data_IF_358712767966
#
_entry.id   IF_358712767966
#
_cell.length_a   1.000
_cell.length_b   1.000
_cell.length_c   1.000
_cell.angle_alpha   90.00
_cell.angle_beta   90.00
_cell.angle_gamma   90.00
#
_symmetry.space_group_name_H-M   'P 1'
#
loop_
_entity.id
_entity.type
_entity.pdbx_description
1 polymer ?
#
# COMPACT_ATOMS: atom_id res chain seq x y z
N UNK A 1 -43.46 -27.61 -14.89
CA UNK A 1 -44.27 -26.85 -13.83
C UNK A 1 -44.36 -27.40 -12.90
N UNK A 2 -43.87 -26.61 -11.50
CA UNK A 2 -44.04 -26.94 -10.31
C UNK A 2 -44.38 -25.87 -9.51
N UNK A 3 -45.22 -26.10 -8.93
CA UNK A 3 -45.66 -24.51 -8.11
C UNK A 3 -45.39 -23.90 -7.25
N UNK A 4 -44.89 -22.31 -7.17
CA UNK A 4 -44.51 -21.23 -6.65
C UNK A 4 -45.70 -20.70 -5.14
N UNK A 5 -45.89 -21.29 -4.49
CA UNK A 5 -47.06 -21.36 -3.92
C UNK A 5 -46.98 -21.34 -1.93
N UNK A 6 -46.16 -21.34 -1.64
CA UNK A 6 -46.36 -21.62 -0.12
C UNK A 6 -45.67 -20.47 1.15
N UNK A 7 -44.79 -20.14 0.60
CA UNK A 7 -43.78 -19.16 1.42
C UNK A 7 -43.91 -17.56 1.89
N UNK A 8 -44.85 -17.25 1.60
CA UNK A 8 -45.86 -16.17 2.24
C UNK A 8 -46.62 -15.73 2.96
N UNK A 9 -46.53 -16.78 3.79
CA UNK A 9 -47.57 -16.82 5.13
C UNK A 9 -47.02 -16.70 6.37
N UNK A 10 -45.97 -16.48 6.51
CA UNK A 10 -44.98 -16.73 7.84
C UNK A 10 -44.38 -15.31 7.92
N UNK A 11 -44.97 -13.99 7.87
CA UNK A 11 -44.35 -12.68 7.72
C UNK A 11 -45.92 -11.63 8.52
N UNK A 12 -46.77 -12.47 8.85
CA UNK A 12 -48.22 -11.36 9.09
C UNK A 12 -48.75 -12.22 10.65
N UNK A 13 -47.59 -12.40 11.44
CA UNK A 13 -48.42 -12.44 12.92
C UNK A 13 -47.54 -11.88 13.73
N UNK A 14 -47.93 -10.21 14.30
CA UNK A 14 -47.26 -9.32 15.69
C UNK A 14 -47.68 -8.27 15.38
N UNK A 15 -49.35 -8.28 15.21
CA UNK A 15 -50.16 -7.09 15.68
C UNK A 15 -51.43 -7.14 16.68
N UNK A 16 -51.82 -6.71 17.46
CA UNK A 16 -53.19 -6.65 18.30
C UNK A 16 -52.90 -7.69 19.95
N UNK A 17 -52.59 -7.30 20.69
CA UNK A 17 -53.55 -7.21 21.59
C UNK A 17 -53.32 -5.94 22.87
N UNK A 18 -53.70 -4.66 22.86
CA UNK A 18 -54.24 -4.28 24.42
C UNK A 18 -53.29 -3.64 25.01
N UNK A 19 -53.63 -2.10 25.50
CA UNK A 19 -52.85 -1.12 25.92
C UNK A 19 -53.56 0.35 25.75
N UNK A 20 -54.58 0.56 25.95
CA UNK A 20 -54.98 1.96 25.98
C UNK A 20 -55.17 2.75 27.10
N UNK A 21 -54.31 3.94 26.91
CA UNK A 21 -54.48 4.79 27.78
C UNK A 21 -53.91 6.37 26.78
N UNK A 22 -54.72 7.25 26.48
CA UNK A 22 -54.37 8.50 25.90
C UNK A 22 -54.29 9.18 26.90
N UNK A 23 -52.72 10.20 27.32
CA UNK A 23 -52.97 11.13 28.17
C UNK A 23 -51.53 11.86 27.72
N UNK A 24 -52.19 13.20 26.84
CA UNK A 24 -51.18 14.14 27.21
C UNK A 24 -49.71 14.36 26.99
N UNK A 25 -49.53 15.55 25.96
CA UNK A 25 -48.55 16.14 25.64
C UNK A 25 -48.13 16.77 26.80
N UNK A 26 -46.83 17.32 26.54
CA UNK A 26 -45.82 18.01 28.10
C UNK A 26 -46.47 19.46 27.59
N UNK A 27 -46.59 19.98 29.05
CA UNK A 27 -47.35 21.69 29.01
C UNK A 27 -46.23 22.57 28.86
N UNK A 28 -46.65 23.60 27.76
CA UNK A 28 -46.03 24.72 27.52
C UNK A 28 -45.92 25.59 29.03
N UNK A 29 -44.93 26.12 28.97
CA UNK A 29 -44.72 27.13 29.92
C UNK A 29 -45.72 27.94 30.04
N UNK A 30 -46.01 28.58 31.18
CA UNK A 30 -46.93 29.62 31.28
C UNK A 30 -46.54 30.97 30.97
N UNK A 31 -47.17 31.80 29.99
CA UNK A 31 -47.38 33.07 29.85
C UNK A 31 -48.35 34.33 31.21
N UNK A 32 -47.20 34.95 31.78
CA UNK A 32 -47.74 36.01 32.30
C UNK A 32 -49.12 36.70 32.69
N UNK A 33 -49.65 36.49 34.07
CA UNK A 33 -50.42 37.80 34.70
C UNK A 33 -49.41 38.44 35.85
N UNK A 34 -49.65 39.58 35.83
CA UNK A 34 -49.48 40.74 36.02
C UNK A 34 -48.89 40.35 38.21
N UNK A 35 -48.02 40.64 38.58
CA UNK A 35 -47.45 40.79 39.91
C UNK A 35 -45.97 41.61 39.90
N UNK A 36 -46.46 43.01 40.28
CA UNK A 36 -45.04 44.10 40.30
C UNK A 36 -44.23 43.42 41.22
N UNK A 37 -42.78 43.29 40.51
CA UNK A 37 -41.66 43.35 41.48
C UNK A 37 -40.44 43.48 41.07
N UNK A 38 -40.05 44.90 40.73
CA UNK A 38 -39.14 45.17 40.00
C UNK A 38 -37.94 45.04 40.73
N UNK A 39 -36.59 43.98 40.08
CA UNK A 39 -35.59 44.26 40.59
C UNK A 39 -34.89 45.82 39.95
N UNK A 40 -34.23 46.16 40.25
CA UNK A 40 -33.32 47.81 39.46
C UNK A 40 -32.27 47.36 38.43
N UNK A 41 -33.08 47.74 37.51
CA UNK A 41 -32.20 47.73 35.79
C UNK A 41 -30.70 48.09 36.04
N UNK A 42 -29.92 47.17 36.35
CA UNK A 42 -28.58 47.82 35.74
C UNK A 42 -28.18 47.82 34.45
N UNK A 43 -28.05 49.38 33.54
CA UNK A 43 -27.91 49.00 32.55
C UNK A 43 -26.50 48.43 32.19
N UNK A 44 -26.71 47.67 31.13
CA UNK A 44 -25.65 46.92 30.50
C UNK A 44 -24.50 47.61 29.58
N UNK A 45 -23.81 48.41 29.86
CA UNK A 45 -22.96 49.27 28.72
C UNK A 45 -22.57 48.41 27.78
N UNK A 46 -22.56 48.83 26.59
CA UNK A 46 -22.14 47.95 25.44
C UNK A 46 -20.51 48.01 25.14
N UNK A 47 -19.90 47.29 25.49
CA UNK A 47 -18.12 47.19 25.15
C UNK A 47 -17.67 46.30 25.95
N UNK A 48 -17.43 45.09 25.66
CA UNK A 48 -17.03 43.89 25.71
C UNK A 48 -15.49 44.61 25.79
N UNK A 49 -14.80 45.11 26.96
CA UNK A 49 -13.38 45.87 27.08
C UNK A 49 -12.52 44.93 26.97
N UNK A 50 -12.08 44.94 25.79
CA UNK A 50 -10.71 43.71 25.45
C UNK A 50 -9.40 44.14 26.24
N UNK A 51 -9.41 45.25 26.84
CA UNK A 51 -8.00 46.07 27.15
C UNK A 51 -7.25 44.41 28.01
N UNK A 52 -7.77 44.31 28.96
CA UNK A 52 -7.24 43.13 29.47
C UNK A 52 -6.52 41.63 28.99
N UNK A 53 -7.52 41.30 28.40
CA UNK A 53 -6.98 40.51 27.04
C UNK A 53 -5.57 41.25 25.73
N UNK A 54 -6.05 42.36 25.36
CA UNK A 54 -4.96 42.98 24.43
C UNK A 54 -3.18 43.01 25.25
N UNK A 55 -3.79 43.57 26.95
CA UNK A 55 -2.51 43.68 27.54
C UNK A 55 -2.09 42.20 27.43
N UNK A 56 -2.25 41.34 27.67
CA UNK A 56 -1.82 39.70 27.88
C UNK A 56 -1.12 39.11 26.54
N UNK A 57 -1.37 39.64 25.65
CA UNK A 57 -0.74 39.38 24.18
C UNK A 57 -0.54 40.46 23.50
N UNK A 58 0.07 41.64 24.07
CA UNK A 58 1.06 42.66 23.84
C UNK A 58 2.36 42.18 24.05
N UNK A 59 2.49 41.54 24.34
CA UNK A 59 4.25 40.68 24.70
C UNK A 59 4.52 40.12 23.21
N UNK A 60 3.65 38.68 22.59
CA UNK A 60 3.93 38.27 21.65
C UNK A 60 3.87 38.89 20.39
N UNK A 61 2.32 40.41 20.51
CA UNK A 61 2.78 41.08 19.08
C UNK A 61 3.95 42.41 19.48
N UNK A 62 3.84 42.59 20.27
CA UNK A 62 5.29 43.90 20.48
C UNK A 62 6.57 43.32 19.54
N UNK A 63 7.30 42.04 19.63
CA UNK A 63 8.33 41.21 18.81
C UNK A 63 8.35 41.69 17.56
N UNK A 64 8.31 42.79 17.02
CA UNK A 64 9.41 42.92 15.70
C UNK A 64 10.54 43.81 16.15
N UNK A 65 11.44 42.81 15.59
CA UNK A 65 13.01 42.87 15.94
C UNK A 65 13.56 44.54 15.10
N UNK A 66 14.09 45.29 15.66
CA UNK A 66 14.42 46.43 15.20
C UNK A 66 15.88 45.81 14.03
N UNK A 67 15.88 46.96 13.11
CA UNK A 67 16.67 46.43 12.02
C UNK A 67 18.40 46.88 12.36
N UNK A 68 19.18 45.94 12.77
CA UNK A 68 20.55 46.75 12.47
C UNK A 68 20.55 45.82 10.67
N UNK A 69 21.72 46.52 9.95
CA UNK A 69 21.87 46.40 8.48
C UNK A 69 22.48 44.88 8.00
N UNK A 70 22.14 44.56 7.43
CA UNK A 70 22.82 43.38 6.88
C UNK A 70 21.80 42.83 5.10
N UNK A 71 22.21 42.99 4.19
CA UNK A 71 21.99 42.48 2.96
C UNK A 71 20.57 41.25 2.95
N UNK A 72 19.14 41.37 2.33
CA UNK A 72 18.76 40.36 2.23
C UNK A 72 19.13 39.23 1.26
N UNK A 73 18.58 37.89 1.83
CA UNK A 73 18.76 36.94 0.62
C UNK A 73 17.08 36.81 0.71
N UNK A 74 16.37 36.55 -0.88
CA UNK A 74 15.46 36.15 -1.33
C UNK A 74 15.33 35.34 -0.53
N UNK A 75 14.17 35.71 0.29
CA UNK A 75 12.96 34.86 0.75
C UNK A 75 12.53 33.85 0.09
N UNK A 76 13.62 32.69 -0.21
CA UNK A 76 13.17 30.94 -0.29
C UNK A 76 11.82 30.64 -0.02
N UNK A 77 10.57 30.40 -0.68
CA UNK A 77 9.58 29.61 -0.70
C UNK A 77 9.91 28.54 0.40
N UNK A 78 9.69 28.12 1.98
CA UNK A 78 9.73 27.18 2.31
C UNK A 78 9.64 25.96 1.19
N UNK A 79 10.15 25.10 1.29
CA UNK A 79 10.44 24.55 0.65
C UNK A 79 9.01 23.01 0.98
N UNK A 80 8.35 23.02 0.18
CA UNK A 80 7.26 21.26 0.56
C UNK A 80 8.20 20.91 1.33
N UNK A 81 7.82 20.56 2.25
CA UNK A 81 8.86 18.98 2.63
C UNK A 81 7.57 18.26 2.88
N UNK A 82 7.94 17.43 1.48
CA UNK A 82 7.26 16.38 1.68
C UNK A 82 7.15 15.11 2.90
N UNK A 83 7.28 15.59 3.76
CA UNK A 83 6.92 14.70 5.41
C UNK A 83 6.32 13.89 5.09
N UNK A 84 7.30 12.93 5.13
CA UNK A 84 6.30 11.27 5.12
C UNK A 84 6.13 10.91 6.11
N UNK A 85 5.19 10.22 6.44
CA UNK A 85 4.97 9.70 7.59
C UNK A 85 4.59 8.67 7.67
N UNK A 86 4.98 7.40 8.49
CA UNK A 86 4.37 5.96 8.32
C UNK A 86 3.42 6.00 9.25
N UNK A 87 2.41 5.20 8.81
CA UNK A 87 1.35 5.31 9.90
C UNK A 87 1.50 3.84 10.57
N UNK A 88 1.15 4.07 11.99
CA UNK A 88 1.34 2.95 13.11
C UNK A 88 0.17 1.55 12.71
N UNK A 89 -0.63 1.48 12.25
CA UNK A 89 -1.24 0.26 12.13
C UNK A 89 -1.32 -0.16 10.72
N UNK A 90 -0.97 0.36 10.00
CA UNK A 90 -0.89 0.32 8.35
C UNK A 90 0.88 -0.52 7.97
N UNK A 91 1.46 0.09 8.90
CA UNK A 91 2.79 0.49 8.50
C UNK A 91 3.27 0.69 7.05
N UNK A 92 2.83 1.89 6.51
CA UNK A 92 2.24 1.90 4.99
C UNK A 92 3.21 3.99 5.45
N UNK A 93 4.36 3.76 4.55
CA UNK A 93 4.67 5.11 4.47
C UNK A 93 3.49 6.26 3.37
N UNK A 94 3.12 7.30 4.15
CA UNK A 94 2.31 8.46 3.31
C UNK A 94 3.01 9.02 3.14
N UNK A 95 2.61 9.93 1.63
CA UNK A 95 2.97 11.38 1.55
C UNK A 95 1.61 11.97 1.57
N UNK A 96 1.88 13.18 1.34
CA UNK A 96 0.45 14.61 0.78
C UNK A 96 -0.68 13.56 1.52
N UNK A 97 -0.33 13.72 3.08
CA UNK A 97 -1.67 13.63 3.77
C UNK A 97 -3.18 14.21 3.73
N UNK A 98 -3.92 13.68 3.36
CA UNK A 98 -5.39 13.98 3.00
C UNK A 98 -6.69 14.25 4.41
N UNK A 99 -6.24 13.31 5.43
CA UNK A 99 -6.41 13.55 6.80
C UNK A 99 -5.11 13.56 7.90
N UNK A 100 -5.64 14.33 8.63
CA UNK A 100 -4.51 14.48 10.00
C UNK A 100 -4.08 13.36 10.29
N UNK A 101 -2.62 12.83 10.67
CA UNK A 101 -2.47 11.71 11.43
C UNK A 101 -2.88 11.33 12.76
N UNK A 102 -3.90 12.50 13.62
CA UNK A 102 -3.96 12.24 14.78
C UNK A 102 -5.78 12.40 14.20
N UNK A 103 -6.21 12.04 12.92
CA UNK A 103 -7.90 11.57 12.86
C UNK A 103 -7.55 10.05 12.29
N UNK A 104 -6.57 10.22 11.46
CA UNK A 104 -6.37 8.70 11.37
C UNK A 104 -5.91 7.87 12.53
N UNK A 105 -5.54 8.17 14.12
CA UNK A 105 -5.18 7.17 14.92
C UNK A 105 -6.45 7.14 15.75
N UNK A 106 -7.32 8.72 15.38
CA UNK A 106 -8.52 8.31 16.21
C UNK A 106 -9.64 7.24 15.71
N UNK A 107 -9.77 7.35 13.88
CA UNK A 107 -10.93 6.64 13.35
C UNK A 107 -9.88 5.05 13.71
N UNK A 108 -9.32 5.00 14.57
CA UNK A 108 -8.54 3.65 14.47
C UNK A 108 -8.61 2.77 15.92
N UNK A 109 -8.74 4.05 17.05
CA UNK A 109 -8.23 3.80 18.56
C UNK A 109 -9.43 3.06 18.68
N UNK A 110 -10.25 2.82 18.56
CA UNK A 110 -11.77 1.81 18.86
C UNK A 110 -12.21 0.77 17.90
N UNK A 111 -11.46 0.58 16.93
CA UNK A 111 -11.90 -0.31 15.79
C UNK A 111 -10.63 -0.84 15.67
N UNK A 112 -10.98 -2.69 15.80
CA UNK A 112 -10.26 -3.35 15.48
C UNK A 112 -9.53 -3.21 13.95
N UNK A 113 -8.49 -3.67 14.06
CA UNK A 113 -7.10 -3.27 12.97
C UNK A 113 -7.02 -4.59 12.26
N UNK A 114 -7.21 -4.84 10.96
CA UNK A 114 -6.58 -5.90 10.44
C UNK A 114 -6.07 -5.77 9.30
N UNK A 115 -4.69 -6.67 9.25
CA UNK A 115 -3.99 -6.26 8.29
C UNK A 115 -4.39 -7.49 7.08
N UNK A 116 -4.16 -6.50 5.83
CA UNK A 116 -4.68 -7.10 4.58
C UNK A 116 -4.36 -8.55 4.21
N UNK A 117 -3.24 -9.26 4.75
CA UNK A 117 -3.16 -10.36 4.87
C UNK A 117 -3.31 -11.50 5.43
N UNK A 118 -4.05 -10.75 6.75
CA UNK A 118 -5.09 -11.45 7.42
C UNK A 118 -6.14 -12.00 7.18
N UNK A 119 -6.93 -10.39 6.24
CA UNK A 119 -8.33 -11.31 6.48
C UNK A 119 -8.51 -12.46 5.26
N UNK A 120 -7.98 -12.69 4.50
CA UNK A 120 -8.06 -14.38 4.11
C UNK A 120 -8.45 -15.44 4.80
N UNK A 121 -7.53 -15.31 5.88
CA UNK A 121 -7.32 -16.54 7.22
C UNK A 121 -9.27 -16.22 8.24
N UNK A 122 -9.17 -14.82 7.97
CA UNK A 122 -10.16 -14.81 9.25
C UNK A 122 -11.43 -14.78 8.38
N UNK A 123 -11.61 -14.89 6.91
CA UNK A 123 -12.96 -14.94 6.22
C UNK A 123 -13.93 -16.25 6.02
N UNK A 124 -12.66 -17.58 6.60
CA UNK A 124 -13.20 -18.85 6.66
C UNK A 124 -13.71 -19.09 8.38
N UNK A 125 -13.75 -17.85 8.97
CA UNK A 125 -13.80 -18.07 10.43
C UNK A 125 -15.09 -17.15 10.66
N UNK A 126 -16.12 -17.01 11.83
CA UNK A 126 -16.80 -16.00 12.04
C UNK A 126 -16.16 -14.76 12.80
N UNK A 127 -14.79 -14.90 12.38
CA UNK A 127 -13.91 -13.34 12.97
C UNK A 127 -14.17 -12.26 12.72
N UNK A 128 -15.14 -11.63 11.55
CA UNK A 128 -15.43 -10.36 11.50
C UNK A 128 -16.74 -9.70 11.90
N UNK A 129 -17.02 -10.67 13.15
CA UNK A 129 -18.46 -10.12 14.23
C UNK A 129 -17.46 -8.68 14.36
N UNK A 130 -18.64 -7.63 14.57
CA UNK A 130 -18.00 -6.58 15.36
C UNK A 130 -17.40 -5.34 14.00
N UNK A 131 -16.92 -4.12 14.75
CA UNK A 131 -16.22 -3.36 13.83
C UNK A 131 -15.31 -3.49 13.97
N UNK A 132 -14.34 -3.56 12.79
CA UNK A 132 -13.17 -3.76 11.87
C UNK A 132 -12.89 -2.49 10.91
N UNK A 133 -11.36 -2.33 10.70
CA UNK A 133 -11.16 -1.78 9.81
C UNK A 133 -9.73 -2.38 9.38
N UNK A 134 -9.46 -1.73 7.71
CA UNK A 134 -7.89 -2.04 6.93
C UNK A 134 -7.63 -0.87 6.86
N UNK A 135 -6.46 -1.13 5.98
CA UNK A 135 -5.65 0.00 5.03
C UNK A 135 -5.22 -0.60 4.06
N UNK A 136 -4.81 0.42 2.86
CA UNK A 136 -4.01 -0.17 1.80
C UNK A 136 -4.11 0.95 0.82
N UNK A 137 -2.88 0.31 -0.41
CA UNK A 137 -2.95 1.40 -1.42
C UNK A 137 -3.43 0.68 -2.56
N UNK A 138 -4.24 1.67 -3.14
CA UNK A 138 -4.84 0.99 -4.51
C UNK A 138 -3.73 0.96 -5.49
N UNK A 139 -3.67 -0.08 -5.68
CA UNK A 139 -2.33 -0.99 -6.53
C UNK A 139 -3.20 -0.98 -8.55
N UNK A 140 -4.46 -1.37 -8.77
CA UNK A 140 -5.24 -1.07 -10.18
C UNK A 140 -6.73 -0.75 -9.68
N UNK A 141 -7.32 -0.18 -10.87
CA UNK A 141 -8.83 0.29 -10.84
C UNK A 141 -9.01 0.01 -12.31
N UNK A 142 -10.28 -1.20 -11.90
CA UNK A 142 -10.98 -1.90 -12.80
C UNK A 142 -11.75 -0.89 -13.82
N UNK A 143 -12.14 -0.89 -15.17
CA UNK A 143 -13.11 -0.62 -15.66
C UNK A 143 -14.24 -0.77 -14.69
N UNK A 144 -15.23 0.79 -14.86
CA UNK A 144 -16.43 0.53 -14.11
C UNK A 144 -17.16 -0.45 -14.81
N UNK A 145 -18.63 -1.27 -14.17
CA UNK A 145 -19.32 -2.15 -14.45
C UNK A 145 -20.71 -2.22 -14.10
N UNK A 146 -21.85 -2.32 -14.64
CA UNK A 146 -23.32 -2.72 -14.27
C UNK A 146 -23.47 -3.49 -13.83
N UNK A 147 -24.42 -3.99 -12.30
CA UNK A 147 -24.59 -4.92 -12.02
C UNK A 147 -26.53 -5.16 -12.39
N UNK A 148 -26.28 -5.98 -11.73
CA UNK A 148 -27.28 -6.94 -12.58
C UNK A 148 -29.03 -6.18 -11.92
N UNK A 149 -28.87 -5.21 -10.99
CA UNK A 149 -29.71 -4.17 -10.68
C UNK A 149 -29.80 -2.70 -11.19
N UNK A 150 -28.76 -2.95 -12.32
CA UNK A 150 -28.76 -1.32 -12.97
C UNK A 150 -27.68 -0.36 -12.19
N UNK A 151 -26.83 -0.96 -11.21
CA UNK A 151 -25.89 0.30 -10.98
C UNK A 151 -24.95 -0.11 -11.29
N UNK A 152 -23.80 1.13 -11.45
CA UNK A 152 -22.70 1.15 -11.37
C UNK A 152 -22.21 1.40 -10.56
N UNK A 153 -20.80 0.44 -10.67
CA UNK A 153 -19.47 -0.31 -9.40
C UNK A 153 -18.49 -0.28 -10.13
N UNK A 154 -17.66 0.45 -9.46
CA UNK A 154 -15.91 0.06 -9.91
C UNK A 154 -15.35 -1.14 -8.85
N UNK A 155 -14.87 -2.01 -9.44
CA UNK A 155 -13.44 -2.90 -8.59
C UNK A 155 -12.44 -2.25 -9.12
N UNK A 156 -11.50 -1.72 -7.34
CA UNK A 156 -9.99 -1.84 -7.44
C UNK A 156 -9.37 -3.04 -7.01
N UNK A 157 -8.06 -3.17 -7.05
CA UNK A 157 -7.54 -3.91 -5.99
C UNK A 157 -6.72 -2.99 -5.39
N UNK A 158 -6.65 -3.53 -4.02
CA UNK A 158 -5.70 -3.14 -3.44
C UNK A 158 -5.20 -3.93 -2.41
N UNK A 159 -3.96 -2.83 -1.88
CA UNK A 159 -2.70 -3.93 -1.48
C UNK A 159 -1.66 -3.56 -0.07
N UNK A 160 -1.32 -3.64 0.74
CA UNK A 160 -0.02 -3.79 1.77
C UNK A 160 1.12 -3.54 1.31
N UNK A 161 1.28 -3.48 -0.03
CA UNK A 161 2.65 -3.86 -1.18
C UNK A 161 3.69 -4.39 -0.73
N UNK A 162 3.04 -6.11 0.18
CA UNK A 162 3.70 -6.98 0.46
C UNK A 162 3.25 -8.09 0.22
N UNK A 163 2.68 -8.19 -1.12
CA UNK A 163 2.58 -9.55 -2.03
C UNK A 163 0.53 -9.68 -0.96
N UNK A 164 0.07 -9.13 -0.66
CA UNK A 164 -1.15 -9.52 -0.26
C UNK A 164 -1.98 -8.62 -1.17
N UNK A 165 -2.99 -8.58 -1.74
CA UNK A 165 -3.95 -8.24 -2.67
C UNK A 165 -5.48 -8.49 -2.35
N UNK A 166 -5.91 -7.30 -2.19
CA UNK A 166 -7.20 -7.65 -2.01
C UNK A 166 -8.39 -6.77 -2.91
N UNK A 167 -9.36 -7.93 -3.78
CA UNK A 167 -10.52 -6.99 -4.70
C UNK A 167 -12.10 -6.22 -4.00
N UNK A 168 -11.51 -4.96 -3.60
CA UNK A 168 -12.46 -4.08 -3.36
C UNK A 168 -13.67 -3.52 -4.45
N UNK A 169 -14.68 -3.94 -3.97
CA UNK A 169 -15.91 -3.68 -4.86
C UNK A 169 -16.94 -2.25 -4.28
N UNK A 170 -17.04 -1.07 -4.91
CA UNK A 170 -17.57 -0.17 -4.38
C UNK A 170 -18.81 -0.11 -5.21
N UNK A 171 -19.76 0.30 -4.56
CA UNK A 171 -21.14 0.24 -5.04
C UNK A 171 -22.06 1.49 -4.51
N UNK A 172 -22.63 1.91 -5.73
CA UNK A 172 -23.29 3.33 -5.04
C UNK A 172 -22.78 4.87 -5.04
N UNK A 173 -22.75 5.35 -3.20
CA UNK A 173 -22.42 6.54 -3.43
C UNK A 173 -20.80 6.26 -3.15
N UNK A 174 -20.47 5.47 -2.74
CA UNK A 174 -18.87 5.40 -2.28
C UNK A 174 -18.05 5.04 -3.95
N UNK A 175 -18.79 4.35 -4.93
CA UNK A 175 -18.40 4.62 -6.35
C UNK A 175 -18.52 6.18 -7.11
N UNK A 176 -19.37 6.57 -6.41
CA UNK A 176 -19.63 8.28 -7.08
C UNK A 176 -18.79 9.06 -6.85
N UNK A 177 -18.33 8.74 -5.30
CA UNK A 177 -17.59 9.62 -4.76
C UNK A 177 -15.94 9.25 -4.96
N UNK A 178 -15.67 8.08 -4.62
CA UNK A 178 -14.15 7.53 -5.06
C UNK A 178 -13.59 7.38 -6.20
N UNK A 179 -14.35 7.40 -7.38
CA UNK A 179 -14.74 6.90 -8.70
C UNK A 179 -13.39 7.37 -9.31
N UNK A 180 -12.73 8.92 -9.12
CA UNK A 180 -11.52 9.67 -9.82
C UNK A 180 -10.85 9.55 -8.70
N UNK A 181 -10.56 8.78 -7.67
CA UNK A 181 -9.35 8.19 -7.42
C UNK A 181 -7.83 8.01 -7.99
N UNK A 182 -6.56 8.29 -7.56
CA UNK A 182 -5.42 7.96 -7.95
C UNK A 182 -4.95 6.92 -7.73
N UNK A 183 -4.38 6.12 -8.54
CA UNK A 183 -3.46 4.82 -8.10
C UNK A 183 -2.49 4.97 -7.35
N UNK A 184 -2.26 4.25 -6.57
CA UNK A 184 -1.13 4.51 -5.84
C UNK A 184 -1.43 5.57 -4.19
N UNK A 185 -3.53 5.80 -4.24
CA UNK A 185 -3.83 6.21 -2.97
C UNK A 185 -3.63 5.24 -2.05
N UNK A 186 -3.55 5.92 -0.82
CA UNK A 186 -4.15 5.07 0.54
C UNK A 186 -5.33 5.19 1.12
N UNK A 187 -5.94 4.31 0.94
CA UNK A 187 -7.38 4.18 1.61
C UNK A 187 -7.71 3.35 3.09
N UNK A 188 -8.42 3.80 3.77
CA UNK A 188 -8.73 3.07 4.70
C UNK A 188 -10.53 2.22 4.63
N UNK A 189 -10.38 1.55 4.50
CA UNK A 189 -11.85 0.78 4.72
C UNK A 189 -11.95 0.29 6.18
N UNK A 190 -13.35 0.44 6.61
CA UNK A 190 -14.49 0.50 7.68
C UNK A 190 -15.60 -0.59 7.68
N UNK A 191 -15.83 -1.65 8.52
CA UNK A 191 -16.68 -2.37 8.29
C UNK A 191 -17.35 -2.51 6.81
N UNK A 192 -16.52 -2.83 5.70
CA UNK A 192 -16.80 -3.92 5.01
C UNK A 192 -17.12 -4.88 4.49
N UNK A 193 -18.26 -5.69 3.66
CA UNK A 193 -17.93 -6.77 3.90
C UNK A 193 -17.75 -7.59 3.27
N UNK A 194 -17.22 -8.32 4.11
CA UNK A 194 -16.07 -9.58 2.88
C UNK A 194 -16.72 -11.10 2.44
N UNK A 195 -16.43 -11.34 1.20
CA UNK A 195 -16.81 -12.32 0.97
C UNK A 195 -15.55 -13.04 -0.06
N UNK A 196 -15.89 -14.44 0.10
CA UNK A 196 -14.70 -15.34 -0.68
C UNK A 196 -15.18 -15.34 -1.84
N UNK A 197 -14.27 -15.04 -2.83
CA UNK A 197 -14.41 -15.26 -4.35
C UNK A 197 -14.92 -17.17 -4.03
N UNK A 198 -15.50 -17.28 -5.48
CA UNK A 198 -16.08 -18.54 -5.57
C UNK A 198 -15.51 -19.33 -6.13
N UNK A 199 -13.91 -19.25 -6.63
CA UNK A 199 -12.81 -19.84 -7.06
C UNK A 199 -12.15 -20.40 -5.82
N UNK A 200 -12.21 -20.02 -4.23
CA UNK A 200 -11.83 -20.19 -3.11
C UNK A 200 -10.64 -19.79 -2.51
N UNK A 201 -9.89 -19.47 -3.42
CA UNK A 201 -8.18 -18.83 -3.27
C UNK A 201 -8.17 -17.25 -3.11
N UNK A 202 -9.47 -16.70 -3.33
CA UNK A 202 -9.59 -15.14 -2.97
C UNK A 202 -10.77 -14.82 -1.88
N UNK A 203 -10.14 -13.82 -1.59
CA UNK A 203 -11.55 -12.61 -0.90
C UNK A 203 -11.39 -11.40 -1.17
N UNK A 204 -12.90 -10.76 -1.41
CA UNK A 204 -13.33 -9.42 -1.71
C UNK A 204 -13.78 -9.10 -0.67
N UNK A 205 -13.75 -7.41 -0.75
CA UNK A 205 -14.21 -6.79 0.07
C UNK A 205 -15.23 -6.07 -0.32
N UNK A 206 -16.62 -5.53 -0.07
CA UNK A 206 -17.44 -4.94 -0.66
C UNK A 206 -17.74 -3.48 0.28
N UNK A 207 -17.99 -2.16 -0.04
CA UNK A 207 -18.10 -1.25 0.24
C UNK A 207 -19.14 -0.40 -0.23
N UNK A 208 -20.27 0.11 0.34
CA UNK A 208 -21.61 0.82 -0.14
C UNK A 208 -21.75 2.66 -0.07
N UNK A 209 -21.54 2.68 1.47
CA UNK A 209 -21.18 4.08 2.23
C UNK A 209 -19.74 4.72 2.10
N UNK A 210 -19.97 6.47 1.35
CA UNK A 210 -18.61 7.28 1.73
C UNK A 210 -18.19 6.82 3.08
N UNK A 211 -18.63 6.47 3.97
CA UNK A 211 -18.10 6.55 5.83
C UNK A 211 -17.20 5.52 6.05
N UNK A 212 -17.68 4.58 4.82
CA UNK A 212 -16.94 2.80 5.57
C UNK A 212 -15.48 2.93 4.64
N UNK A 213 -15.10 4.43 3.82
CA UNK A 213 -13.72 4.80 3.38
C UNK A 213 -13.18 5.72 3.67
N UNK A 214 -12.38 5.81 4.05
CA UNK A 214 -11.08 7.23 3.67
C UNK A 214 -10.29 7.52 3.18
N UNK A 215 -9.77 8.09 2.44
CA UNK A 215 -8.47 8.26 1.77
C UNK A 215 -7.59 8.76 2.78
N UNK A 216 -6.61 8.49 3.29
CA UNK A 216 -5.86 8.72 4.35
C UNK A 216 -4.29 9.52 3.42
N UNK A 217 -4.21 9.79 2.23
CA UNK A 217 -3.16 10.14 1.37
C UNK A 217 -2.53 9.62 -0.07
N UNK A 218 -1.16 9.86 -0.39
CA UNK A 218 -0.53 8.43 -1.25
C UNK A 218 0.70 7.89 -1.05
N UNK A 219 1.09 6.91 -1.18
CA UNK A 219 1.43 6.03 -0.32
C UNK A 219 3.38 6.45 -1.36
N UNK A 220 3.99 6.34 -0.20
CA UNK A 220 5.87 7.16 -0.83
C UNK A 220 6.27 5.98 -1.82
N UNK A 221 6.31 4.92 -1.11
CA UNK A 221 6.87 3.43 -1.80
C UNK A 221 6.31 2.81 -3.09
N UNK A 222 4.95 3.35 -3.10
CA UNK A 222 4.22 2.77 -4.41
C UNK A 222 4.78 3.62 -5.58
N UNK A 223 5.53 2.83 -6.30
CA UNK A 223 6.02 2.97 -7.78
C UNK A 223 5.43 2.27 -9.03
N UNK A 224 5.42 2.69 -10.37
CA UNK A 224 5.18 1.23 -11.47
C UNK A 224 6.33 1.14 -12.11
N UNK A 225 5.81 -0.56 -12.37
CA UNK A 225 6.97 -1.12 -12.86
C UNK A 225 7.48 -0.47 -14.14
N UNK A 226 8.99 -0.33 -14.32
CA UNK A 226 9.72 -0.38 -15.55
C UNK A 226 10.07 -1.20 -16.34
N UNK A 227 9.47 -1.93 -16.47
CA UNK A 227 9.14 -3.05 -17.17
C UNK A 227 8.70 -2.89 -18.61
N UNK A 228 8.75 -3.49 -19.47
CA UNK A 228 8.52 -3.50 -21.08
C UNK A 228 7.02 -4.74 -21.10
N UNK A 229 6.12 -4.31 -21.58
CA UNK A 229 5.35 -5.18 -21.84
C UNK A 229 5.90 -5.81 -23.25
N UNK A 230 4.82 -7.55 -23.83
CA UNK A 230 5.43 -7.98 -24.91
C UNK A 230 4.77 -6.82 -26.32
N UNK A 231 3.85 -5.93 -25.70
CA UNK A 231 3.55 -5.19 -26.89
C UNK A 231 4.49 -3.44 -26.86
N UNK A 232 5.54 -3.63 -26.64
CA UNK A 232 6.72 -2.42 -26.63
C UNK A 232 5.90 -1.27 -24.97
N UNK A 233 4.52 -1.60 -24.94
CA UNK A 233 4.26 -0.22 -24.06
C UNK A 233 4.87 -0.64 -22.74
N UNK A 234 4.81 0.63 -21.83
CA UNK A 234 5.36 0.22 -20.51
C UNK A 234 5.01 -0.27 -19.43
N UNK A 235 4.87 -1.17 -18.14
CA UNK A 235 4.43 -2.13 -17.60
C UNK A 235 3.45 -0.98 -16.51
N UNK A 236 2.36 -0.96 -16.20
CA UNK A 236 1.36 -0.54 -15.65
C UNK A 236 0.73 -1.17 -14.09
N UNK A 237 1.95 -2.09 -14.02
CA UNK A 237 1.45 -2.68 -12.58
C UNK A 237 2.41 -2.01 -11.25
N UNK A 238 1.86 -1.68 -10.65
CA UNK A 238 1.91 -1.38 -9.40
C UNK A 238 3.17 -2.18 -8.59
N UNK A 239 4.32 -1.89 -8.05
CA UNK A 239 5.17 -2.04 -7.10
C UNK A 239 5.47 -1.47 -5.67
N UNK A 240 6.62 -2.37 -5.26
CA UNK A 240 6.81 -1.23 -3.80
C UNK A 240 8.29 -1.22 -4.22
N UNK A 241 8.85 0.17 -3.96
CA UNK A 241 10.22 1.11 -4.29
C UNK A 241 11.17 0.43 -3.61
N UNK A 242 10.73 -0.03 -2.19
CA UNK A 242 12.05 -0.74 -1.94
C UNK A 242 12.12 -2.41 -1.83
N UNK A 243 11.36 -3.55 -2.55
CA UNK A 243 11.68 -4.78 -3.33
C UNK A 243 11.91 -4.24 -4.59
N UNK A 244 11.76 -3.16 -5.27
CA UNK A 244 12.87 -3.07 -6.47
C UNK A 244 11.60 -2.59 -7.42
N UNK A 245 12.55 -2.30 -9.13
CA UNK A 245 11.94 -1.46 -10.17
C UNK A 245 11.09 -2.32 -10.68
N UNK A 246 10.83 -3.51 -10.56
CA UNK A 246 10.12 -4.73 -11.57
C UNK A 246 8.99 -5.34 -10.68
N UNK A 247 7.68 -5.53 -11.10
CA UNK A 247 6.84 -6.13 -10.62
C UNK A 247 7.08 -8.00 -10.87
N UNK A 248 6.59 -9.11 -10.24
CA UNK A 248 6.53 -10.06 -10.38
C UNK A 248 7.09 -10.89 -11.65
N UNK A 249 6.19 -10.29 -12.91
CA UNK A 249 6.22 -11.03 -13.96
C UNK A 249 7.98 -10.58 -14.84
N UNK A 250 7.93 -9.05 -14.39
CA UNK A 250 9.45 -8.87 -15.07
C UNK A 250 10.50 -8.73 -14.31
N UNK A 251 10.50 -9.21 -12.83
CA UNK A 251 11.36 -9.66 -11.99
C UNK A 251 11.91 -11.01 -12.12
N UNK A 252 11.09 -11.92 -12.45
CA UNK A 252 11.53 -13.33 -13.38
C UNK A 252 12.55 -12.88 -14.37
N UNK A 253 11.71 -12.14 -15.03
CA UNK A 253 12.45 -11.90 -16.67
C UNK A 253 13.63 -11.69 -16.55
N UNK A 254 14.18 -10.59 -15.44
CA UNK A 254 14.93 -9.91 -15.49
C UNK A 254 16.11 -10.61 -14.76
N UNK A 255 15.25 -11.21 -13.72
CA UNK A 255 16.88 -12.58 -12.91
C UNK A 255 17.41 -13.57 -14.27
N UNK A 256 16.04 -13.94 -14.71
CA UNK A 256 16.41 -15.24 -15.96
C UNK A 256 17.32 -14.47 -17.11
N UNK A 257 16.89 -13.48 -16.89
CA UNK A 257 18.09 -13.12 -18.44
C UNK A 257 19.38 -12.79 -17.96
N UNK A 258 19.47 -12.60 -16.62
CA UNK A 258 20.61 -11.85 -15.62
C UNK A 258 21.43 -13.15 -15.72
N UNK A 259 20.87 -14.31 -15.20
CA UNK A 259 21.48 -15.98 -14.98
C UNK A 259 21.86 -16.40 -16.29
N UNK A 260 21.09 -16.05 -17.57
CA UNK A 260 22.05 -16.40 -18.84
C UNK A 260 22.87 -15.46 -19.18
N UNK A 261 22.97 -14.12 -18.52
CA UNK A 261 24.35 -13.10 -19.27
C UNK A 261 25.58 -13.23 -18.34
N UNK A 262 25.33 -13.98 -16.94
CA UNK A 262 27.01 -14.34 -16.21
C UNK A 262 27.85 -14.81 -16.81
N UNK A 263 27.29 -15.86 -17.53
CA UNK A 263 28.04 -16.92 -18.33
C UNK A 263 28.28 -16.61 -19.97
N UNK A 264 29.72 -15.71 -20.09
CA UNK A 264 30.56 -15.73 -20.86
C UNK A 264 29.37 -16.03 -22.65
N UNK A 265 29.80 -15.50 -23.17
CA UNK A 265 28.73 -15.81 -24.59
C UNK A 265 29.32 -16.09 -25.72
N UNK A 266 30.93 -17.09 -25.40
CA UNK A 266 31.50 -17.80 -25.86
C UNK A 266 31.33 -19.28 -26.21
N UNK A 267 30.02 -19.44 -25.84
CA UNK A 267 29.68 -21.26 -25.66
C UNK A 267 28.77 -22.21 -26.46
N UNK A 268 27.55 -21.35 -26.89
CA UNK A 268 26.05 -21.56 -27.85
C UNK A 268 26.33 -21.04 -28.40
N UNK A 269 26.23 -21.43 -30.04
CA UNK A 269 26.21 -21.56 -30.92
C UNK A 269 26.80 -21.39 -32.13
N UNK A 270 27.38 -22.70 -32.31
CA UNK A 270 28.36 -22.74 -33.66
C UNK A 270 28.95 -24.66 -33.65
N UNK A 271 28.51 -25.22 -34.34
CA UNK A 271 29.07 -26.55 -34.89
C UNK A 271 30.74 -26.40 -35.58
N UNK A 272 31.60 -25.66 -34.95
CA UNK A 272 32.44 -25.69 -34.79
C UNK A 272 33.36 -26.96 -34.95
N UNK A 273 33.39 -27.77 -35.85
CA UNK A 273 34.51 -28.79 -35.96
C UNK A 273 35.51 -28.46 -36.11
N UNK A 274 36.06 -28.29 -34.82
CA UNK A 274 37.69 -28.37 -34.57
C UNK A 274 38.29 -29.57 -34.75
N UNK A 275 38.78 -29.11 -36.18
CA UNK A 275 39.78 -30.30 -36.25
C UNK A 275 41.11 -29.38 -35.55
N UNK A 276 41.15 -29.17 -34.98
CA UNK A 276 42.90 -29.15 -33.71
C UNK A 276 42.42 -30.60 -33.09
N UNK A 277 43.40 -31.29 -33.82
CA UNK A 277 44.20 -31.55 -33.08
C UNK A 277 44.81 -31.63 -31.65
N UNK A 278 43.77 -32.34 -30.77
CA UNK A 278 44.76 -31.83 -29.41
C UNK A 278 45.98 -32.49 -29.11
N UNK A 279 47.26 -31.55 -29.90
CA UNK A 279 48.37 -32.03 -28.99
C UNK A 279 48.04 -31.88 -27.71
N UNK A 280 48.32 -33.06 -26.65
CA UNK A 280 48.57 -32.12 -25.31
C UNK A 280 49.59 -32.23 -25.07
N UNK A 281 49.89 -31.28 -25.42
CA UNK A 281 51.40 -30.27 -24.72
C UNK A 281 50.86 -30.09 -23.88
N UNK A 282 51.84 -30.81 -22.63
CA UNK A 282 51.66 -30.70 -21.14
C UNK A 282 51.52 -29.26 -19.99
N UNK A 283 51.19 -29.49 -18.87
CA UNK A 283 51.13 -28.25 -17.84
C UNK A 283 52.94 -27.98 -17.46
N UNK A 284 53.05 -26.86 -18.40
CA UNK A 284 54.46 -26.07 -18.16
C UNK A 284 54.32 -25.43 -16.99
N UNK A 285 55.31 -25.86 -15.69
CA UNK A 285 55.44 -24.84 -15.17
C UNK A 285 56.24 -23.84 -14.92
N UNK A 286 56.08 -22.56 -15.18
CA UNK A 286 56.97 -21.34 -15.06
C UNK A 286 57.58 -21.10 -14.57
N UNK A 287 58.99 -21.37 -14.24
CA UNK A 287 59.94 -21.29 -13.13
C UNK A 287 59.98 -19.37 -13.28
N UNK A 288 60.44 -19.20 -11.89
CA UNK A 288 60.44 -17.66 -11.79
C UNK A 288 61.79 -17.20 -12.04
N UNK A 289 62.51 -15.99 -12.95
CA UNK A 289 63.38 -15.78 -13.13
C UNK A 289 64.11 -15.60 -12.86
N UNK A 290 65.32 -16.36 -12.44
CA UNK A 290 66.24 -16.50 -12.05
C UNK A 290 67.87 -16.34 -13.11
N UNK A 291 68.29 -15.45 -13.54
CA UNK A 291 70.45 -15.58 -14.23
C UNK A 291 70.82 -16.20 -15.08
N UNK A 292 70.66 -15.88 -16.17
CA UNK A 292 71.37 -16.12 -17.26
C UNK A 292 72.31 -17.14 -17.32
N UNK A 293 72.52 -18.15 -18.02
CA UNK A 293 73.37 -18.43 -18.82
C UNK A 293 73.18 -19.69 -20.23
N UNK A 294 73.75 -18.97 -21.64
CA UNK A 294 74.34 -19.82 -22.25
C UNK A 294 73.53 -20.95 -23.00
N UNK A 295 73.64 -21.53 -24.47
CA UNK A 295 72.84 -22.18 -25.14
C UNK A 295 73.68 -23.63 -25.76
N UNK A 296 73.41 -24.76 -25.40
CA UNK A 296 74.12 -26.11 -26.02
C UNK A 296 73.72 -26.97 -25.83
N UNK A 297 72.90 -27.67 -26.45
CA UNK A 297 72.05 -29.43 -26.22
C UNK A 297 71.00 -29.28 -26.00
N UNK A 298 70.13 -29.77 -26.73
CA UNK A 298 68.84 -29.80 -26.81
C UNK A 298 68.47 -31.63 -26.32
N UNK A 299 68.76 -31.16 -24.75
CA UNK A 299 68.55 -32.50 -23.95
C UNK A 299 67.24 -33.00 -23.74
N UNK A 300 66.91 -33.76 -24.81
CA UNK A 300 65.17 -34.32 -24.50
C UNK A 300 64.40 -34.49 -23.21
N UNK A 301 63.17 -33.96 -23.36
CA UNK A 301 63.03 -34.34 -21.60
C UNK A 301 62.38 -35.87 -21.17
N UNK A 302 63.05 -36.21 -20.31
CA UNK A 302 62.96 -37.44 -19.62
C UNK A 302 61.33 -37.41 -19.55
N UNK A 303 60.86 -38.92 -20.29
CA UNK A 303 59.26 -38.92 -20.17
C UNK A 303 58.91 -40.26 -18.78
N UNK A 304 58.46 -39.06 -17.67
CA UNK A 304 57.85 -39.15 -16.55
C UNK A 304 56.77 -40.48 -16.75
N UNK A 305 56.74 -41.58 -16.44
CA UNK A 305 55.89 -42.87 -16.99
C UNK A 305 54.04 -42.25 -16.69
N UNK A 306 53.24 -43.26 -17.50
CA UNK A 306 51.92 -42.70 -17.27
C UNK A 306 51.66 -43.21 -16.12
N UNK A 307 50.32 -43.02 -15.87
CA UNK A 307 49.86 -43.19 -14.50
C UNK A 307 49.43 -44.84 -14.49
N UNK A 308 49.60 -45.21 -15.39
CA UNK A 308 49.65 -46.88 -15.75
C UNK A 308 50.56 -47.90 -15.32
N UNK A 309 51.23 -46.63 -15.48
CA UNK A 309 52.95 -47.45 -15.06
C UNK A 309 53.04 -47.60 -13.81
N UNK A 310 52.38 -46.10 -13.06
CA UNK A 310 52.47 -46.25 -11.65
C UNK A 310 51.90 -47.22 -10.99
N UNK A 311 50.73 -47.82 -11.03
CA UNK A 311 49.39 -48.07 -10.68
C UNK A 311 50.32 -49.86 -11.01
N UNK A 312 51.00 -50.10 -11.58
CA UNK A 312 51.94 -51.52 -12.30
C UNK A 312 52.44 -52.12 -10.89
N UNK A 313 53.27 -50.54 -10.59
CA UNK A 313 54.60 -50.60 -9.77
C UNK A 313 54.08 -50.95 -7.99
N UNK A 314 53.10 -50.20 -7.72
CA UNK A 314 52.46 -50.65 -6.71
C UNK A 314 51.83 -52.09 -6.03
N UNK A 315 51.46 -52.64 -6.71
CA UNK A 315 50.65 -54.00 -6.41
C UNK A 315 51.72 -54.42 -5.39
N UNK A 316 51.51 -54.75 -4.34
CA UNK A 316 51.57 -56.00 -3.37
C UNK A 316 50.71 -57.17 -4.02
#
# INVERSE_FOLDING_TARGET
MASAGDDLHLLLSLDEDGGEAVLETPPSSPRAATGAFTPPRAVRPGGTDMSVFRDAVKDYLEATPSAAAASLPKRSKPPKSTETIVDSYSGLCIRNLTASPMEITNRFADIRFVRISAIKNLAGSDSFSGCWATAGVVLDKGAPRVSAQGKEYSIWKMGALDDSEVSVFLFGDAHSHYSGAAVGAVFALFNGNVRMDNGGRGFSVSVASVGQMVKMGMSADFGICKGKRKDGMGCTMGINKHKGSYCKFHSSKTSQSQKYSTGRVELKGGNFKFASKLRSEGIYMVNPPGEQSNPRNPLQPVKVMSIDGLKRALRY
#
